data_IF_605329295866
#
_entry.id   IF_605329295866
#
_cell.length_a   1.000
_cell.length_b   1.000
_cell.length_c   1.000
_cell.angle_alpha   90.00
_cell.angle_beta   90.00
_cell.angle_gamma   90.00
#
_symmetry.space_group_name_H-M   'P 1'
#
loop_
_entity.id
_entity.type
_entity.pdbx_description
1 polymer ?
#
# COMPACT_ATOMS: atom_id res chain seq x y z
N UNK A 1 11.60 -16.16 -4.57
CA UNK A 1 12.86 -15.39 -4.88
C UNK A 1 12.43 -13.68 -4.97
N UNK A 2 13.56 -12.89 -4.05
CA UNK A 2 13.62 -11.80 -3.87
C UNK A 2 14.48 -10.99 -4.63
N UNK A 3 14.36 -9.41 -4.93
CA UNK A 3 15.42 -8.37 -5.66
C UNK A 3 16.54 -8.83 -4.71
N UNK A 4 17.99 -9.36 -5.42
CA UNK A 4 19.09 -8.94 -4.69
C UNK A 4 19.12 -7.27 -4.76
N UNK A 5 19.01 -6.44 -5.93
CA UNK A 5 19.37 -5.00 -5.81
C UNK A 5 18.26 -4.22 -6.30
N UNK A 6 18.22 -2.73 -5.97
CA UNK A 6 17.08 -1.59 -6.83
C UNK A 6 18.31 -0.52 -6.65
N UNK A 7 18.85 -0.72 -8.34
CA UNK A 7 20.03 0.25 -7.69
C UNK A 7 19.24 2.15 -8.13
N UNK A 8 17.84 1.58 -8.89
CA UNK A 8 17.29 2.77 -9.20
C UNK A 8 16.07 3.14 -8.28
N UNK A 9 15.83 2.33 -6.98
CA UNK A 9 14.67 2.73 -6.37
C UNK A 9 13.80 2.31 -7.26
N UNK A 10 12.16 2.46 -6.61
CA UNK A 10 11.02 2.60 -7.06
C UNK A 10 10.11 3.81 -7.23
N UNK A 11 8.87 3.66 -7.42
CA UNK A 11 7.95 4.64 -7.82
C UNK A 11 7.00 4.39 -7.33
N UNK A 12 6.65 3.25 -6.52
CA UNK A 12 5.44 2.66 -5.66
C UNK A 12 5.07 4.22 -3.62
N UNK A 13 4.39 5.22 -4.86
CA UNK A 13 4.02 5.99 -4.36
C UNK A 13 2.66 6.19 -5.09
N UNK A 14 1.81 5.28 -4.76
CA UNK A 14 0.41 5.30 -5.83
C UNK A 14 -0.47 5.59 -4.65
N UNK A 15 -0.50 5.31 -3.52
CA UNK A 15 -1.67 5.43 -2.25
C UNK A 15 -1.52 6.59 -1.75
N UNK A 16 -0.05 7.42 -2.28
CA UNK A 16 -0.70 8.75 -1.70
C UNK A 16 -0.95 10.07 -2.60
N UNK A 17 -1.26 9.49 -3.65
CA UNK A 17 -2.23 9.90 -4.84
C UNK A 17 -3.79 10.05 -4.32
N UNK A 18 -4.22 8.96 -4.04
CA UNK A 18 -5.47 8.82 -3.15
C UNK A 18 -6.33 9.65 -2.08
N UNK A 19 -7.23 10.31 -2.58
CA UNK A 19 -8.08 11.25 -1.42
C UNK A 19 -8.12 10.12 -0.46
N UNK A 20 -8.89 8.79 -0.46
CA UNK A 20 -9.44 7.52 0.37
C UNK A 20 -8.77 6.26 0.30
N UNK A 21 -8.73 5.45 1.24
CA UNK A 21 -8.15 4.14 0.72
C UNK A 21 -9.39 3.48 0.84
N UNK A 22 -8.94 1.77 0.52
CA UNK A 22 -10.23 0.88 0.42
C UNK A 22 -9.56 0.05 1.77
N UNK A 23 -7.90 0.18 2.24
CA UNK A 23 -7.22 -0.25 3.73
C UNK A 23 -7.65 0.22 4.87
N UNK A 24 -8.21 -0.76 5.53
CA UNK A 24 -7.93 0.15 7.04
C UNK A 24 -6.45 0.61 7.51
N UNK A 25 -5.51 0.52 6.87
CA UNK A 25 -4.44 0.66 7.24
C UNK A 25 -3.54 1.72 6.49
N UNK A 26 -3.20 2.55 5.72
CA UNK A 26 -2.59 3.37 5.32
C UNK A 26 -0.85 2.76 4.48
N UNK A 27 -0.59 2.24 4.06
CA UNK A 27 1.15 1.56 3.73
C UNK A 27 1.85 3.44 4.44
N UNK A 28 3.11 3.07 5.48
CA UNK A 28 3.62 3.88 5.82
C UNK A 28 4.72 4.43 4.83
N UNK A 29 4.85 5.55 4.82
CA UNK A 29 5.88 6.67 3.90
C UNK A 29 6.37 7.30 5.28
N UNK A 30 7.97 7.08 5.49
CA UNK A 30 8.43 7.56 6.07
C UNK A 30 10.63 7.97 5.45
N UNK A 31 11.09 8.82 5.53
CA UNK A 31 12.23 8.52 5.49
C UNK A 31 12.97 8.61 3.72
N UNK A 32 12.00 8.66 3.10
CA UNK A 32 12.02 8.98 1.43
C UNK A 32 11.50 7.30 1.15
N UNK A 33 10.97 6.48 1.75
CA UNK A 33 10.97 5.15 1.99
C UNK A 33 9.74 4.99 2.33
N UNK A 34 9.27 3.41 1.46
CA UNK A 34 7.98 2.70 1.61
C UNK A 34 8.50 1.26 3.14
N UNK A 35 7.76 1.90 3.94
CA UNK A 35 7.97 0.57 4.79
C UNK A 35 6.93 -0.89 4.69
N UNK A 36 7.81 -2.18 4.34
CA UNK A 36 7.31 -3.10 4.01
C UNK A 36 6.53 -3.96 5.48
N UNK A 37 5.70 -4.20 5.65
CA UNK A 37 5.01 -4.92 6.49
C UNK A 37 5.49 -6.40 6.58
N UNK A 38 6.04 -6.78 8.46
CA UNK A 38 6.43 -8.20 8.46
C UNK A 38 4.98 -8.78 8.60
N UNK A 39 3.93 -8.73 8.24
CA UNK A 39 2.81 -9.45 8.85
C UNK A 39 2.31 -10.37 7.48
N UNK A 40 1.70 -11.64 7.97
CA UNK A 40 1.34 -12.60 6.98
C UNK A 40 0.74 -11.88 5.73
N UNK A 41 0.74 -12.69 4.53
CA UNK A 41 0.34 -12.40 3.16
C UNK A 41 0.59 -11.02 2.93
N UNK A 42 -0.02 -9.64 2.99
CA UNK A 42 0.89 -8.34 2.41
C UNK A 42 0.62 -7.18 3.70
N UNK A 43 -0.20 -8.06 4.38
CA UNK A 43 0.13 -7.26 5.69
C UNK A 43 -1.07 -6.10 6.16
N UNK A 44 -2.33 -6.16 5.23
CA UNK A 44 -3.00 -5.27 5.03
C UNK A 44 -4.21 -6.26 5.47
N UNK A 45 -5.45 -5.22 5.38
CA UNK A 45 -7.32 -5.52 5.32
C UNK A 45 -7.72 -4.48 5.03
N UNK A 46 -9.20 -4.78 4.05
CA UNK A 46 -9.76 -4.47 3.44
C UNK A 46 -10.52 -3.54 4.70
N UNK A 47 -10.94 -2.24 4.23
CA UNK A 47 -12.16 -1.70 4.82
C UNK A 47 -13.73 -1.72 3.31
N UNK A 48 -14.22 -2.69 4.01
CA UNK A 48 -15.80 -3.26 3.31
C UNK A 48 -16.55 -2.72 3.29
N UNK A 49 -16.66 -0.88 3.76
CA UNK A 49 -17.28 0.09 3.85
C UNK A 49 -16.64 1.15 2.54
N UNK A 50 -15.88 1.22 2.35
CA UNK A 50 -15.02 1.87 1.71
C UNK A 50 -15.04 1.18 0.45
N UNK A 51 -14.32 -0.44 0.23
CA UNK A 51 -14.87 -1.19 -0.81
C UNK A 51 -16.06 -1.27 -1.46
N UNK A 52 -17.10 -1.39 -0.78
CA UNK A 52 -18.70 -1.42 -1.10
C UNK A 52 -19.34 -0.20 -1.58
N UNK A 53 -18.50 1.24 -1.23
CA UNK A 53 -18.54 2.61 -1.82
C UNK A 53 -18.23 3.35 -2.89
N UNK A 54 -16.94 2.64 -3.20
CA UNK A 54 -15.78 2.59 -4.43
C UNK A 54 -16.18 1.76 -5.41
N UNK A 55 -16.86 0.59 -5.17
CA UNK A 55 -16.87 -0.57 -6.11
C UNK A 55 -17.93 0.08 -7.15
N UNK A 56 -17.48 -0.66 -8.65
CA UNK A 56 -18.10 0.40 -9.73
C UNK A 56 -19.45 -0.73 -9.86
N UNK A 57 -20.33 0.19 -10.48
CA UNK A 57 -21.89 -0.86 -10.90
C UNK A 57 -21.88 -1.63 -12.10
#
# INVERSE_FOLDING_TARGET
>A
VTLNKLTWGTELFGPLLLTEEIVTEAPVYRDFQLEVPRMPGLGLTLDEERLAFFSRK
#
